data_IF_707077320715
#
_entry.id   IF_707077320715
#
_cell.length_a   1.000
_cell.length_b   1.000
_cell.length_c   1.000
_cell.angle_alpha   90.00
_cell.angle_beta   90.00
_cell.angle_gamma   90.00
#
_symmetry.space_group_name_H-M   'P 1'
#
loop_
_entity.id
_entity.type
_entity.pdbx_description
1 polymer ?
#
# COMPACT_ATOMS: atom_id res chain seq x y z
N UNK A 1 -17.84 -48.04 36.05
CA UNK A 1 -17.85 -47.92 34.67
C UNK A 1 -17.93 -49.06 34.57
N UNK A 2 -19.11 -49.67 33.32
CA UNK A 2 -18.95 -51.19 32.88
C UNK A 2 -18.56 -50.97 31.60
N UNK A 3 -17.29 -52.34 31.02
CA UNK A 3 -16.97 -52.27 29.77
C UNK A 3 -17.47 -51.82 28.62
N UNK A 4 -18.92 -52.09 28.48
CA UNK A 4 -19.97 -51.44 27.46
C UNK A 4 -19.63 -49.81 27.45
N UNK A 5 -20.28 -49.36 28.29
CA UNK A 5 -19.65 -47.85 28.50
C UNK A 5 -18.45 -47.34 28.41
N UNK A 6 -17.35 -47.98 28.47
CA UNK A 6 -16.23 -47.69 27.94
C UNK A 6 -15.51 -48.29 26.44
N UNK A 7 -16.37 -49.17 25.98
CA UNK A 7 -16.04 -49.78 24.68
C UNK A 7 -17.17 -48.37 23.42
N UNK A 8 -18.18 -48.00 23.58
CA UNK A 8 -19.26 -46.82 23.65
C UNK A 8 -18.36 -45.45 23.60
N UNK A 9 -17.47 -45.15 24.86
CA UNK A 9 -16.85 -44.14 24.43
C UNK A 9 -15.18 -43.80 23.91
N UNK A 10 -14.45 -45.46 24.27
CA UNK A 10 -13.64 -45.51 22.86
C UNK A 10 -14.02 -45.41 21.45
N UNK A 11 -14.81 -46.36 20.85
CA UNK A 11 -15.96 -45.87 19.69
C UNK A 11 -15.91 -44.63 19.19
N UNK A 12 -16.84 -44.01 19.98
CA UNK A 12 -17.40 -42.59 19.95
C UNK A 12 -15.57 -41.83 19.48
N UNK A 13 -14.84 -41.92 20.55
CA UNK A 13 -13.47 -41.16 20.15
C UNK A 13 -12.55 -41.67 19.08
N UNK A 14 -12.76 -42.96 18.15
CA UNK A 14 -11.93 -43.05 16.77
C UNK A 14 -12.45 -43.08 16.33
N UNK A 15 -13.77 -42.57 15.99
CA UNK A 15 -14.78 -42.20 15.14
C UNK A 15 -14.44 -40.51 14.67
N UNK A 16 -14.54 -39.77 15.52
CA UNK A 16 -14.08 -38.29 16.03
C UNK A 16 -13.00 -38.19 15.50
N UNK A 17 -11.48 -39.26 16.00
CA UNK A 17 -10.39 -39.41 15.01
C UNK A 17 -10.25 -39.42 13.57
N UNK A 18 -11.35 -40.46 13.28
CA UNK A 18 -11.30 -40.61 12.03
C UNK A 18 -11.85 -39.86 11.05
N UNK A 19 -13.20 -39.30 11.26
CA UNK A 19 -13.28 -38.10 10.97
C UNK A 19 -12.51 -36.45 10.72
N UNK A 20 -12.20 -36.56 11.66
CA UNK A 20 -10.58 -35.85 11.72
C UNK A 20 -9.93 -35.92 10.81
N UNK A 21 -8.87 -37.37 10.59
CA UNK A 21 -8.36 -37.58 9.58
C UNK A 21 -8.15 -37.25 8.43
N UNK A 22 -9.69 -37.87 8.10
CA UNK A 22 -10.41 -37.86 6.80
C UNK A 22 -10.59 -36.47 6.25
N UNK A 23 -11.27 -35.42 6.99
CA UNK A 23 -11.84 -34.02 6.82
C UNK A 23 -9.83 -33.67 6.24
N UNK A 24 -9.23 -33.80 7.08
CA UNK A 24 -7.80 -33.36 6.81
C UNK A 24 -6.89 -33.72 5.51
N UNK A 25 -7.51 -35.01 4.96
CA UNK A 25 -7.10 -35.45 3.67
C UNK A 25 -7.59 -34.95 2.68
N UNK A 26 -8.90 -34.66 2.96
CA UNK A 26 -9.74 -34.14 1.81
C UNK A 26 -9.31 -32.69 1.49
N UNK A 27 -9.34 -31.92 3.37
CA UNK A 27 -8.43 -30.51 2.73
C UNK A 27 -7.75 -30.22 2.01
N UNK A 28 -6.38 -31.20 2.23
CA UNK A 28 -4.76 -31.41 1.15
C UNK A 28 -5.14 -31.83 0.08
N UNK A 29 -5.80 -32.23 -0.25
CA UNK A 29 -6.35 -33.33 -1.65
C UNK A 29 -6.99 -31.70 -2.41
N UNK A 30 -8.22 -30.98 -1.94
CA UNK A 30 -9.14 -30.16 -2.48
C UNK A 30 -8.33 -28.78 -2.69
N UNK A 31 -7.43 -28.22 -1.06
CA UNK A 31 -6.52 -27.01 -1.37
C UNK A 31 -5.24 -27.36 -1.28
N UNK A 32 -5.07 -27.32 -2.65
CA UNK A 32 -3.28 -27.98 -3.33
C UNK A 32 -3.43 -26.20 -3.41
N UNK A 33 -2.28 -25.80 -2.28
CA UNK A 33 -1.98 -24.92 -2.77
C UNK A 33 -0.77 -25.42 -3.85
N UNK A 34 -1.45 -24.47 -4.70
CA UNK A 34 -0.41 -24.10 -5.65
C UNK A 34 1.02 -23.10 -5.37
N UNK A 35 1.80 -23.72 -4.72
CA UNK A 35 3.01 -23.22 -4.16
C UNK A 35 4.03 -23.35 -5.80
N UNK A 36 3.51 -22.28 -6.47
CA UNK A 36 4.70 -22.38 -7.52
C UNK A 36 6.03 -21.57 -6.74
N UNK A 37 6.51 -22.89 -6.99
CA UNK A 37 8.45 -23.03 -6.51
C UNK A 37 8.56 -22.45 -8.16
N UNK A 38 8.03 -22.04 -9.14
CA UNK A 38 8.29 -21.95 -10.51
C UNK A 38 8.51 -20.77 -10.40
N UNK A 39 10.35 -20.26 -9.99
CA UNK A 39 10.57 -18.69 -10.83
C UNK A 39 9.94 -18.56 -11.84
N UNK A 40 9.34 -17.95 -12.49
CA UNK A 40 8.45 -17.74 -13.64
C UNK A 40 9.30 -16.58 -14.04
N UNK A 41 10.11 -17.01 -15.05
CA UNK A 41 11.17 -16.09 -16.11
C UNK A 41 12.66 -16.13 -16.30
N UNK A 42 12.77 -16.98 -16.25
CA UNK A 42 13.95 -16.94 -17.32
C UNK A 42 14.33 -16.27 -18.36
N UNK A 43 14.43 -15.14 -18.34
CA UNK A 43 15.22 -14.36 -19.48
C UNK A 43 16.49 -14.86 -19.53
N UNK A 44 16.84 -15.79 -20.74
CA UNK A 44 17.84 -16.02 -21.42
C UNK A 44 18.36 -14.76 -22.16
N UNK A 45 19.47 -14.36 -21.35
CA UNK A 45 19.86 -13.21 -21.88
C UNK A 45 21.83 -13.66 -22.22
N UNK A 46 22.02 -13.13 -23.63
CA UNK A 46 23.38 -14.14 -23.90
C UNK A 46 24.62 -13.68 -22.82
N UNK A 47 25.83 -14.19 -22.98
CA UNK A 47 26.51 -14.04 -21.90
C UNK A 47 27.35 -12.98 -22.02
N UNK A 48 27.32 -12.03 -20.83
CA UNK A 48 28.28 -11.15 -19.99
C UNK A 48 28.98 -11.31 -18.85
N UNK A 49 29.94 -11.77 -18.69
CA UNK A 49 30.44 -11.51 -17.27
C UNK A 49 29.99 -10.88 -15.98
N UNK A 50 30.45 -11.85 -15.12
CA UNK A 50 29.89 -11.93 -13.38
C UNK A 50 30.23 -10.23 -13.15
N UNK A 51 29.45 -9.84 -12.37
CA UNK A 51 29.56 -8.88 -11.50
C UNK A 51 28.26 -8.53 -10.52
N UNK A 52 28.90 -9.17 -9.61
CA UNK A 52 28.17 -8.24 -7.84
C UNK A 52 26.22 -8.37 -7.75
N UNK A 53 25.97 -9.62 -6.68
CA UNK A 53 24.95 -8.58 -6.46
C UNK A 53 24.47 -7.72 -6.49
N UNK A 54 23.47 -7.41 -7.45
CA UNK A 54 22.94 -5.66 -7.83
C UNK A 54 21.79 -5.77 -6.56
N UNK A 55 21.98 -4.79 -5.17
CA UNK A 55 21.01 -4.39 -4.73
C UNK A 55 20.12 -3.51 -5.75
N UNK A 56 18.66 -3.96 -5.71
CA UNK A 56 17.88 -3.10 -6.46
C UNK A 56 17.79 -1.90 -5.26
N UNK A 57 18.17 -0.50 -5.78
CA UNK A 57 18.23 0.73 -5.43
C UNK A 57 16.64 1.05 -5.42
N UNK A 58 15.68 1.03 -4.89
CA UNK A 58 14.31 1.23 -4.83
C UNK A 58 14.19 2.52 -5.89
N UNK A 59 13.44 1.77 -7.00
CA UNK A 59 13.02 2.73 -8.43
C UNK A 59 12.51 3.68 -7.63
N UNK A 60 13.45 5.07 -7.47
CA UNK A 60 13.05 6.34 -6.92
C UNK A 60 11.95 7.07 -8.40
N UNK A 61 10.95 7.72 -7.63
CA UNK A 61 10.09 8.07 -9.07
C UNK A 61 11.09 9.41 -9.30
N UNK A 62 10.83 9.75 -10.88
CA UNK A 62 11.22 10.41 -11.41
C UNK A 62 10.93 11.69 -10.97
N UNK A 63 11.81 13.28 -11.16
CA UNK A 63 12.09 14.39 -10.73
C UNK A 63 10.41 15.09 -11.56
N UNK A 64 9.37 15.38 -10.97
CA UNK A 64 8.36 16.19 -11.25
C UNK A 64 8.71 17.12 -11.31
N UNK A 65 9.73 18.37 -11.04
CA UNK A 65 9.51 19.52 -10.90
C UNK A 65 9.06 20.49 -12.22
N UNK A 66 9.22 19.76 -13.16
CA UNK A 66 9.24 20.50 -14.56
C UNK A 66 7.88 20.24 -15.18
N UNK A 67 7.39 19.17 -14.64
CA UNK A 67 5.97 19.14 -14.58
C UNK A 67 4.62 19.71 -13.89
N UNK A 68 5.31 20.41 -12.43
CA UNK A 68 4.52 20.72 -12.18
C UNK A 68 4.02 22.80 -12.59
N UNK A 69 5.07 23.02 -13.05
CA UNK A 69 5.04 24.60 -14.20
C UNK A 69 3.85 24.27 -15.10
N UNK A 70 3.59 22.85 -15.81
CA UNK A 70 3.16 23.21 -16.79
C UNK A 70 1.55 21.65 -16.36
N UNK A 71 0.98 21.89 -14.73
CA UNK A 71 0.32 21.04 -14.54
C UNK A 71 -1.17 21.51 -14.17
N UNK A 72 -1.91 20.45 -15.00
CA UNK A 72 -3.47 20.77 -14.81
C UNK A 72 -4.33 20.32 -14.18
N UNK A 73 -4.48 21.36 -12.89
CA UNK A 73 -5.55 21.27 -11.63
C UNK A 73 -6.71 20.35 -12.27
N UNK A 74 -7.85 20.72 -13.24
CA UNK A 74 -8.97 19.43 -13.84
C UNK A 74 -8.32 18.73 -13.80
N UNK A 75 -7.50 17.99 -14.20
CA UNK A 75 -6.61 16.90 -14.26
C UNK A 75 -6.02 16.07 -12.98
N UNK A 76 -5.53 17.35 -12.45
CA UNK A 76 -5.22 16.70 -10.81
C UNK A 76 -6.59 16.70 -10.05
N UNK A 77 -7.40 17.11 -9.94
CA UNK A 77 -9.07 17.25 -9.37
C UNK A 77 -9.52 15.75 -10.22
N UNK A 78 -9.27 15.29 -11.01
CA UNK A 78 -10.02 13.97 -11.83
C UNK A 78 -9.35 12.89 -11.33
N UNK A 79 -8.07 13.00 -11.32
CA UNK A 79 -6.95 11.92 -10.46
C UNK A 79 -7.34 11.79 -9.12
N UNK A 80 -7.36 12.60 -8.53
CA UNK A 80 -7.82 13.14 -6.56
C UNK A 80 -9.12 11.97 -6.74
N UNK A 81 -9.79 11.50 -8.00
CA UNK A 81 -10.87 10.82 -7.55
C UNK A 81 -10.83 9.40 -7.36
N UNK A 82 -9.37 8.86 -7.45
CA UNK A 82 -9.05 7.76 -6.86
C UNK A 82 -8.80 7.70 -5.78
N UNK A 83 -8.52 8.97 -4.57
CA UNK A 83 -8.18 9.29 -3.22
C UNK A 83 -9.39 9.37 -2.57
N UNK A 84 -11.01 9.96 -3.50
CA UNK A 84 -11.70 10.62 -1.98
C UNK A 84 -12.79 9.19 -1.14
N UNK A 85 -12.22 8.16 -1.99
CA UNK A 85 -12.93 6.61 -1.21
C UNK A 85 -12.74 6.65 0.32
N UNK A 86 -11.34 7.00 0.49
CA UNK A 86 -10.60 6.99 1.83
C UNK A 86 -10.40 8.71 2.53
N UNK A 87 -9.80 9.35 1.45
CA UNK A 87 -9.80 11.12 2.25
C UNK A 87 -10.90 12.13 1.73
N UNK A 88 -11.03 13.24 3.12
CA UNK A 88 -11.49 13.95 2.63
C UNK A 88 -10.65 15.10 2.27
N UNK A 89 -10.65 16.34 1.47
CA UNK A 89 -9.77 17.40 1.12
C UNK A 89 -10.47 18.56 1.28
N UNK A 90 -11.71 18.90 1.95
CA UNK A 90 -12.25 20.01 2.31
C UNK A 90 -11.58 20.82 3.89
N UNK A 91 -11.56 21.90 3.67
CA UNK A 91 -10.98 22.61 5.15
C UNK A 91 -12.63 22.19 5.94
N UNK A 92 -11.77 21.66 7.60
CA UNK A 92 -12.56 21.40 8.68
C UNK A 92 -12.92 19.99 8.33
N UNK A 93 -13.37 19.30 7.21
CA UNK A 93 -13.85 18.06 7.19
C UNK A 93 -12.49 16.74 8.36
N UNK A 94 -13.61 15.81 8.63
CA UNK A 94 -13.03 14.85 9.62
C UNK A 94 -12.65 13.80 8.60
N UNK A 95 -10.87 12.95 9.29
CA UNK A 95 -10.42 11.76 8.83
C UNK A 95 -12.02 11.17 8.14
N UNK A 96 -11.22 9.91 7.24
CA UNK A 96 -12.06 8.87 7.31
C UNK A 96 -11.20 7.50 7.74
N UNK A 97 -11.28 6.60 6.49
CA UNK A 97 -9.88 5.73 6.21
C UNK A 97 -8.60 6.11 6.73
N UNK A 98 -8.78 7.44 5.79
CA UNK A 98 -6.98 8.15 5.74
C UNK A 98 -7.25 9.56 6.71
N UNK A 99 -6.34 10.18 6.38
CA UNK A 99 -6.28 11.73 7.25
C UNK A 99 -7.05 12.64 6.28
N UNK A 100 -7.87 14.07 6.19
CA UNK A 100 -7.79 15.11 5.91
C UNK A 100 -6.59 15.30 5.21
N UNK A 101 -6.77 16.14 3.45
CA UNK A 101 -5.81 16.55 3.14
C UNK A 101 -6.03 17.81 2.74
N UNK A 102 -6.57 18.88 3.38
CA UNK A 102 -6.36 20.50 3.54
C UNK A 102 -5.03 20.12 4.05
N UNK A 103 -4.48 21.39 3.23
CA UNK A 103 -2.91 21.91 3.82
C UNK A 103 -2.19 20.90 3.99
N UNK A 104 -1.96 19.93 2.81
CA UNK A 104 -1.17 18.70 2.99
C UNK A 104 0.47 19.03 2.90
N UNK A 105 -0.01 19.42 1.43
CA UNK A 105 1.51 20.48 0.33
C UNK A 105 2.35 20.99 2.01
N UNK A 106 3.36 20.55 1.81
CA UNK A 106 4.31 21.08 3.14
C UNK A 106 4.47 20.75 4.42
N UNK A 107 2.65 20.28 4.60
CA UNK A 107 2.41 19.62 5.96
C UNK A 107 3.63 19.08 6.46
N UNK A 108 3.82 18.71 7.86
CA UNK A 108 4.76 17.87 8.68
C UNK A 108 4.07 16.51 8.50
N UNK A 109 5.02 15.59 8.30
CA UNK A 109 4.33 14.00 8.28
C UNK A 109 3.79 13.57 9.29
N UNK A 110 2.61 12.74 9.20
CA UNK A 110 2.31 12.37 10.07
C UNK A 110 1.56 13.35 11.22
N UNK A 111 1.00 14.56 11.02
CA UNK A 111 0.87 15.33 12.28
C UNK A 111 -0.89 15.88 11.99
N UNK A 112 -1.29 15.29 11.55
CA UNK A 112 -2.93 15.39 11.72
C UNK A 112 -3.56 14.77 12.82
N UNK A 113 -4.23 15.64 13.84
CA UNK A 113 -4.72 15.39 14.94
C UNK A 113 -5.91 14.28 15.48
N UNK A 114 -6.39 13.98 14.57
CA UNK A 114 -8.10 13.61 14.32
C UNK A 114 -6.85 12.13 13.52
N UNK A 115 -6.47 11.69 12.98
CA UNK A 115 -6.28 10.58 12.51
C UNK A 115 -4.83 9.57 13.12
N UNK A 116 -5.20 8.54 13.16
CA UNK A 116 -3.82 7.54 13.46
C UNK A 116 -3.16 7.01 12.98
N UNK A 117 -1.86 7.75 12.45
CA UNK A 117 -1.26 7.18 11.54
C UNK A 117 -0.45 5.69 11.65
N UNK A 118 0.16 5.22 10.77
CA UNK A 118 0.54 3.95 11.22
C UNK A 118 2.31 4.23 12.04
N UNK A 119 2.94 3.32 12.39
CA UNK A 119 4.46 3.86 13.25
C UNK A 119 5.25 4.07 12.31
N UNK A 120 5.49 3.75 10.85
CA UNK A 120 6.06 3.61 9.87
C UNK A 120 6.06 5.25 9.31
N UNK A 121 4.54 5.81 9.47
CA UNK A 121 4.57 7.24 9.07
C UNK A 121 5.21 8.32 10.37
N UNK A 122 4.99 7.44 11.21
CA UNK A 122 4.96 8.32 12.28
C UNK A 122 6.70 8.47 12.93
N UNK A 123 7.19 7.28 12.57
CA UNK A 123 8.78 7.87 12.17
C UNK A 123 9.68 8.64 11.19
N UNK A 124 8.88 9.13 10.21
CA UNK A 124 9.25 9.79 9.67
C UNK A 124 9.34 11.59 10.20
N UNK A 125 10.33 11.90 9.65
CA UNK A 125 10.91 13.08 10.12
C UNK A 125 11.13 14.20 8.75
N UNK A 126 10.14 15.48 8.98
CA UNK A 126 10.00 16.47 7.81
C UNK A 126 8.61 16.83 7.43
N UNK A 127 8.41 17.09 5.92
CA UNK A 127 7.22 17.74 6.17
C UNK A 127 7.11 16.80 4.25
N UNK A 128 5.55 17.34 3.73
CA UNK A 128 5.20 16.20 3.00
C UNK A 128 5.52 17.54 1.68
N UNK A 129 6.82 17.54 1.17
CA UNK A 129 7.49 18.21 0.12
C UNK A 129 6.87 17.81 -1.41
N UNK A 130 7.00 18.33 -2.14
CA UNK A 130 6.77 17.91 -3.82
C UNK A 130 7.30 17.17 -3.65
N UNK A 131 8.42 16.65 -3.54
CA UNK A 131 9.63 15.43 -3.39
C UNK A 131 8.95 14.34 -2.63
N UNK A 132 8.51 14.56 -1.81
CA UNK A 132 8.21 13.60 -0.53
C UNK A 132 6.65 12.99 -1.11
N UNK A 133 5.75 14.10 -1.74
CA UNK A 133 4.96 13.22 -1.82
C UNK A 133 4.63 12.73 -3.62
N UNK A 134 5.45 13.41 -4.49
CA UNK A 134 6.05 12.15 -5.86
C UNK A 134 5.86 11.02 -5.55
N UNK A 135 7.46 10.78 -4.35
CA UNK A 135 7.53 9.86 -4.52
C UNK A 135 6.38 8.43 -3.30
N UNK A 136 5.88 9.54 -1.93
CA UNK A 136 4.96 8.48 -2.06
C UNK A 136 3.40 7.99 -2.28
N UNK A 137 3.31 8.96 -3.82
CA UNK A 137 1.77 8.67 -4.34
C UNK A 137 2.63 7.65 -5.77
N UNK A 138 4.05 7.94 -5.90
CA UNK A 138 4.12 7.03 -6.86
C UNK A 138 4.36 5.71 -6.27
N UNK A 139 4.90 5.25 -4.76
CA UNK A 139 4.74 3.56 -4.37
C UNK A 139 4.77 4.06 -3.11
N UNK A 140 3.76 4.10 -2.41
CA UNK A 140 3.13 4.04 -0.68
C UNK A 140 3.99 3.40 0.29
N UNK A 141 3.98 2.05 -0.25
CA UNK A 141 4.40 1.08 0.35
C UNK A 141 5.94 0.90 0.51
N UNK A 142 6.64 1.16 -0.83
CA UNK A 142 8.09 1.47 -1.24
C UNK A 142 8.83 2.78 0.07
N UNK A 143 7.75 3.83 -0.52
CA UNK A 143 8.66 4.97 0.43
C UNK A 143 8.23 4.60 1.77
N UNK A 144 7.53 3.82 2.05
CA UNK A 144 7.19 3.74 3.93
C UNK A 144 6.88 2.33 4.02
N UNK A 145 7.32 1.31 4.12
CA UNK A 145 6.99 0.23 4.27
C UNK A 145 6.44 0.21 5.60
N UNK A 146 5.13 -0.71 5.43
CA UNK A 146 4.46 -0.77 6.87
C UNK A 146 3.68 0.61 7.10
N UNK A 147 3.14 1.02 5.99
CA UNK A 147 2.48 2.30 5.93
C UNK A 147 0.83 1.70 6.11
N UNK A 148 -0.15 2.02 6.42
CA UNK A 148 -1.59 1.78 6.52
C UNK A 148 -1.92 1.51 5.14
N UNK A 149 -1.73 2.79 4.36
CA UNK A 149 -2.42 3.22 3.13
C UNK A 149 -1.84 1.78 1.84
N UNK A 150 -2.73 1.02 1.45
CA UNK A 150 -3.09 0.54 0.98
C UNK A 150 -2.75 0.62 -0.96
N UNK A 151 -2.82 1.70 -1.28
CA UNK A 151 -3.00 2.03 -2.56
C UNK A 151 -1.90 2.03 -3.25
N UNK A 152 -2.31 1.63 -4.53
CA UNK A 152 -1.11 1.27 -5.54
C UNK A 152 -0.07 2.38 -5.81
N UNK A 153 -0.38 3.22 -6.11
CA UNK A 153 0.20 4.33 -6.05
C UNK A 153 -0.29 5.07 -7.47
N UNK A 154 -0.13 5.92 -8.36
CA UNK A 154 0.17 6.60 -9.43
C UNK A 154 1.43 6.59 -10.23
N UNK A 155 1.67 5.61 -11.54
CA UNK A 155 2.83 5.75 -12.29
C UNK A 155 2.83 6.74 -12.94
N UNK A 156 1.74 7.13 -13.60
CA UNK A 156 1.99 8.48 -14.14
C UNK A 156 2.97 9.68 -14.17
N UNK A 157 4.20 9.63 -14.22
CA UNK A 157 4.45 11.55 -13.80
C UNK A 157 3.30 12.36 -13.91
N UNK A 158 2.99 12.80 -14.99
CA UNK A 158 1.83 14.12 -15.18
C UNK A 158 0.82 13.53 -14.38
N UNK A 159 -0.21 12.60 -14.08
CA UNK A 159 -0.87 12.47 -13.09
C UNK A 159 -0.62 13.07 -11.62
N UNK A 160 0.94 12.33 -11.54
CA UNK A 160 1.27 12.70 -9.90
C UNK A 160 1.46 14.21 -9.89
N UNK A 161 1.73 15.12 -10.78
CA UNK A 161 2.65 16.27 -10.76
C UNK A 161 1.03 17.45 -11.05
N UNK A 162 -0.16 16.65 -11.70
CA UNK A 162 -1.23 17.29 -11.86
C UNK A 162 -2.05 17.31 -10.32
N UNK A 163 -2.15 15.96 -9.69
CA UNK A 163 -2.80 15.91 -8.26
C UNK A 163 -2.05 16.26 -7.03
N UNK A 164 -0.85 16.45 -7.08
CA UNK A 164 0.02 17.70 -6.51
C UNK A 164 -0.40 18.78 -6.81
N UNK A 165 0.02 19.37 -8.01
CA UNK A 165 -0.84 20.88 -7.71
C UNK A 165 -2.40 20.52 -7.35
N UNK A 166 -3.56 20.48 -7.89
CA UNK A 166 -4.79 20.37 -7.25
C UNK A 166 -4.49 20.00 -5.58
N UNK A 167 -3.64 19.49 -5.27
CA UNK A 167 -3.86 19.60 -3.56
C UNK A 167 -3.34 20.36 -3.05
N UNK A 168 -2.11 21.34 -3.51
CA UNK A 168 -1.46 22.95 -2.99
C UNK A 168 -2.72 23.74 -3.21
N UNK A 169 -3.76 23.43 -4.34
CA UNK A 169 -4.72 24.35 -3.94
C UNK A 169 -5.61 24.66 -2.95
N UNK A 170 -5.60 23.19 -2.10
CA UNK A 170 -6.51 22.73 -1.57
C UNK A 170 -5.80 23.14 0.17
N UNK A 171 -5.85 24.32 0.07
CA UNK A 171 -5.28 25.33 1.33
C UNK A 171 -5.71 26.60 1.55
N UNK A 172 -5.15 26.86 3.13
CA UNK A 172 -5.70 28.39 3.21
C UNK A 172 -4.90 29.03 2.61
N UNK A 173 -3.44 29.27 2.25
CA UNK A 173 -2.60 29.73 1.43
C UNK A 173 -2.08 28.82 0.08
N UNK A 174 -2.87 28.62 -0.76
CA UNK A 174 -2.75 28.00 -2.20
C UNK A 174 -1.51 28.01 -2.52
N UNK A 175 -0.46 26.95 -2.76
CA UNK A 175 0.77 26.91 -3.27
C UNK A 175 1.30 26.87 -4.85
N UNK A 176 1.89 27.87 -4.76
CA UNK A 176 2.47 28.06 -6.52
C UNK A 176 3.61 27.58 -6.57
N UNK A 177 3.22 26.44 -7.65
CA UNK A 177 4.88 25.85 -7.75
C UNK A 177 5.29 26.60 -9.01
N UNK A 178 6.67 27.08 -8.58
CA UNK A 178 7.60 27.76 -9.93
C UNK A 178 7.66 26.99 -11.56
#
# INVERSE_FOLDING_TARGET
>A
MDSFELNKVAAALLIALLVAAVSNQISKSLVQSVYSEKKSYHVEMPDQQASSPLETKPETAKDIAPLLVKADIANGEKVFKKCVTCHTVAKGQSARIGPNLWNIVMAPIAKAADYVYSAALKGKIGSWTVENLNQFLHKPREFSPGTKMTFIGVTNDQERADVIAYLGQQADAPVTFP
#
